data_IF_910167076669
#
_entry.id   IF_910167076669
#
_cell.length_a   1.000
_cell.length_b   1.000
_cell.length_c   1.000
_cell.angle_alpha   90.00
_cell.angle_beta   90.00
_cell.angle_gamma   90.00
#
_symmetry.space_group_name_H-M   'P 1'
#
loop_
_entity.id
_entity.type
_entity.pdbx_description
1 polymer ?
#
# COMPACT_ATOMS: atom_id res chain seq x y z
N UNK A 1 42.94 -87.82 33.12
CA UNK A 1 41.19 -87.09 33.34
C UNK A 1 41.44 -85.44 33.42
N UNK A 2 41.00 -85.21 32.45
CA UNK A 2 40.83 -83.60 32.40
C UNK A 2 39.49 -83.39 32.01
N UNK A 3 39.48 -82.24 32.47
CA UNK A 3 37.50 -81.26 33.12
C UNK A 3 37.60 -81.25 31.19
N UNK A 4 35.78 -81.12 31.09
CA UNK A 4 35.26 -80.39 30.12
C UNK A 4 34.11 -79.95 31.16
N UNK A 5 33.92 -78.42 31.33
CA UNK A 5 32.03 -78.21 32.08
C UNK A 5 31.75 -77.36 30.27
N UNK A 6 30.52 -77.72 30.19
CA UNK A 6 29.89 -77.29 28.78
C UNK A 6 28.92 -76.43 29.18
N UNK A 7 28.56 -75.08 29.32
CA UNK A 7 27.53 -74.34 29.63
C UNK A 7 26.53 -74.22 28.18
N UNK A 8 25.12 -74.90 28.60
CA UNK A 8 24.90 -74.78 27.81
C UNK A 8 23.48 -72.99 27.80
N UNK A 9 23.71 -72.62 26.38
CA UNK A 9 23.08 -71.01 26.50
C UNK A 9 21.97 -70.62 26.40
N UNK A 10 21.35 -69.76 27.26
CA UNK A 10 19.72 -69.72 26.90
C UNK A 10 19.55 -68.75 26.02
N UNK A 11 18.33 -69.58 25.04
CA UNK A 11 17.95 -69.29 24.07
C UNK A 11 16.59 -68.13 24.33
N UNK A 12 16.98 -66.40 24.47
CA UNK A 12 15.59 -65.69 24.51
C UNK A 12 15.70 -64.61 23.84
N UNK A 13 14.98 -64.13 23.52
CA UNK A 13 14.77 -62.20 23.17
C UNK A 13 15.44 -62.30 21.59
N UNK A 14 14.32 -62.37 20.89
CA UNK A 14 14.30 -61.83 19.49
C UNK A 14 13.58 -60.99 18.58
N UNK A 15 11.90 -60.86 19.27
CA UNK A 15 11.39 -61.11 19.02
C UNK A 15 10.34 -59.23 18.95
N UNK A 16 11.10 -58.75 20.66
CA UNK A 16 10.32 -57.55 20.70
C UNK A 16 10.75 -55.98 19.80
N UNK A 17 12.11 -55.93 19.57
CA UNK A 17 12.27 -54.81 18.44
C UNK A 17 11.76 -54.56 17.19
N UNK A 18 10.73 -55.37 17.00
CA UNK A 18 10.11 -54.66 15.40
C UNK A 18 8.74 -54.28 15.83
N UNK A 19 8.16 -54.26 17.10
CA UNK A 19 6.65 -54.15 17.09
C UNK A 19 7.07 -52.08 17.07
N UNK A 20 7.71 -52.21 18.21
CA UNK A 20 7.98 -50.59 18.52
C UNK A 20 8.23 -49.42 17.28
N UNK A 21 8.87 -50.07 16.54
CA UNK A 21 9.42 -49.76 15.03
C UNK A 21 8.46 -49.63 14.03
N UNK A 22 6.88 -50.35 14.09
CA UNK A 22 5.95 -50.09 13.57
C UNK A 22 4.73 -49.68 13.60
N UNK A 23 4.68 -49.42 15.46
CA UNK A 23 3.67 -48.39 15.78
C UNK A 23 4.21 -47.00 15.92
N UNK A 24 5.79 -46.31 15.90
CA UNK A 24 5.92 -45.25 15.20
C UNK A 24 5.71 -44.55 14.34
N UNK A 25 5.97 -45.84 13.26
CA UNK A 25 5.51 -45.56 11.97
C UNK A 25 4.12 -45.49 11.37
N UNK A 26 3.30 -46.28 11.72
CA UNK A 26 1.98 -46.03 11.45
C UNK A 26 1.09 -44.43 12.49
N UNK A 27 1.39 -44.46 13.42
CA UNK A 27 1.51 -42.76 14.44
C UNK A 27 2.22 -42.00 13.66
N UNK A 28 3.00 -41.73 12.89
CA UNK A 28 3.35 -40.95 12.28
C UNK A 28 2.52 -40.20 10.39
N UNK A 29 2.92 -41.79 9.74
CA UNK A 29 1.92 -41.74 8.61
C UNK A 29 0.26 -40.99 8.94
N UNK A 30 -0.42 -41.03 10.06
CA UNK A 30 -1.71 -40.71 10.37
C UNK A 30 -1.63 -39.07 10.93
N UNK A 31 -0.68 -38.74 11.48
CA UNK A 31 -0.63 -37.39 11.82
C UNK A 31 -0.59 -36.74 10.11
N UNK A 32 1.00 -37.43 9.48
CA UNK A 32 1.11 -36.08 8.31
C UNK A 32 -0.12 -36.16 7.55
N UNK A 33 -1.37 -37.41 7.64
CA UNK A 33 -1.95 -37.42 6.57
C UNK A 33 -3.33 -36.39 6.98
N UNK A 34 -3.43 -35.95 8.41
CA UNK A 34 -3.93 -35.07 9.08
C UNK A 34 -3.63 -33.80 8.96
N UNK A 35 -2.14 -33.43 8.84
CA UNK A 35 -1.86 -32.00 8.20
C UNK A 35 -2.09 -32.12 7.12
N UNK A 36 -2.05 -32.57 6.04
CA UNK A 36 -2.25 -32.61 4.82
C UNK A 36 -3.76 -32.42 4.50
N UNK A 37 -4.59 -33.23 5.47
CA UNK A 37 -6.01 -32.62 4.82
C UNK A 37 -6.36 -31.74 5.84
N UNK A 38 -5.80 -30.78 6.95
CA UNK A 38 -5.71 -29.46 7.07
C UNK A 38 -5.27 -28.49 6.33
N UNK A 39 -4.45 -28.56 5.72
CA UNK A 39 -3.33 -27.84 5.05
C UNK A 39 -4.44 -27.45 3.46
N UNK A 40 -4.82 -28.92 3.08
CA UNK A 40 -5.84 -28.37 1.98
C UNK A 40 -7.45 -28.38 2.35
N UNK A 41 -7.86 -28.62 3.87
CA UNK A 41 -8.90 -27.16 4.20
C UNK A 41 -8.98 -25.68 4.61
N UNK A 42 -7.55 -25.47 4.64
CA UNK A 42 -7.27 -24.44 5.17
C UNK A 42 -7.20 -23.27 3.23
N UNK A 43 -6.38 -23.81 2.41
CA UNK A 43 -6.41 -23.64 1.15
C UNK A 43 -7.77 -23.76 0.40
N UNK A 44 -8.73 -24.47 0.05
CA UNK A 44 -10.18 -24.60 0.08
C UNK A 44 -10.81 -23.17 0.95
N UNK A 45 -10.59 -22.76 1.86
CA UNK A 45 -10.57 -21.35 2.59
C UNK A 45 -10.13 -20.22 2.00
N UNK A 46 -9.54 -20.57 1.48
CA UNK A 46 -8.20 -19.16 0.59
C UNK A 46 -7.23 -18.65 1.68
N UNK A 47 -7.09 -19.25 3.13
CA UNK A 47 -6.14 -19.31 4.04
C UNK A 47 -4.96 -19.99 4.14
N UNK A 48 -4.57 -19.39 2.76
CA UNK A 48 -2.91 -19.50 2.57
C UNK A 48 -2.15 -19.60 3.31
N UNK A 49 -1.93 -18.59 4.26
CA UNK A 49 -0.77 -18.51 5.41
C UNK A 49 -0.64 -19.83 5.93
N UNK A 50 -2.32 -19.96 6.58
CA UNK A 50 -2.14 -21.24 7.23
C UNK A 50 -1.45 -22.50 6.23
N UNK A 51 -2.47 -22.34 5.11
CA UNK A 51 -1.81 -23.83 4.46
C UNK A 51 -0.28 -23.99 4.03
N UNK A 52 0.08 -22.75 4.13
CA UNK A 52 1.61 -22.85 3.56
C UNK A 52 2.85 -22.68 4.43
N UNK A 53 2.27 -22.65 6.15
CA UNK A 53 2.95 -22.91 7.28
C UNK A 53 2.46 -24.63 7.53
N UNK A 54 1.48 -25.14 7.60
CA UNK A 54 1.27 -26.66 8.14
C UNK A 54 2.20 -27.25 6.55
N UNK A 55 2.37 -27.22 5.59
CA UNK A 55 3.30 -27.86 4.32
C UNK A 55 4.52 -27.27 5.10
N UNK A 56 4.71 -26.25 5.38
CA UNK A 56 6.44 -26.03 5.55
C UNK A 56 6.59 -27.04 6.56
N UNK A 57 5.63 -26.99 7.86
CA UNK A 57 6.37 -27.65 9.09
C UNK A 57 6.51 -29.35 8.55
N UNK A 58 5.48 -29.61 7.47
CA UNK A 58 5.37 -31.04 7.22
C UNK A 58 6.45 -31.49 6.39
N UNK A 59 6.92 -30.43 5.69
CA UNK A 59 8.41 -30.68 4.32
C UNK A 59 9.94 -30.46 5.73
N UNK A 60 9.87 -29.45 6.48
CA UNK A 60 11.09 -29.69 7.59
C UNK A 60 10.73 -30.99 8.10
N UNK A 61 10.10 -31.38 8.41
CA UNK A 61 9.65 -33.00 9.37
C UNK A 61 10.53 -33.70 8.22
N UNK A 62 10.10 -33.89 7.29
CA UNK A 62 10.10 -35.03 6.24
C UNK A 62 10.95 -34.37 4.94
N UNK A 63 12.33 -33.90 4.77
CA UNK A 63 12.32 -32.75 3.48
C UNK A 63 12.66 -34.09 2.13
N UNK A 64 12.64 -35.35 2.36
CA UNK A 64 13.13 -36.15 1.42
C UNK A 64 11.65 -37.08 1.14
N UNK A 65 10.30 -36.79 1.56
CA UNK A 65 9.29 -37.28 1.30
C UNK A 65 8.73 -36.53 -0.40
N UNK A 66 8.39 -37.02 -1.37
CA UNK A 66 8.44 -36.51 -2.38
C UNK A 66 6.85 -36.05 -2.17
N UNK A 67 5.98 -36.70 -1.70
CA UNK A 67 4.59 -36.52 -1.68
C UNK A 67 4.32 -35.05 -0.54
N UNK A 68 4.85 -34.71 0.61
CA UNK A 68 5.13 -33.63 1.12
C UNK A 68 5.75 -32.72 0.29
N UNK A 69 6.31 -32.34 -0.22
CA UNK A 69 7.43 -31.81 -1.65
C UNK A 69 6.09 -31.12 -2.16
N UNK A 70 5.61 -32.33 -3.31
CA UNK A 70 4.64 -31.86 -4.03
C UNK A 70 3.40 -31.41 -3.33
N UNK A 71 3.19 -31.64 -2.48
CA UNK A 71 2.03 -31.05 -1.39
C UNK A 71 2.40 -29.50 -1.39
N UNK A 72 3.54 -29.34 -1.41
CA UNK A 72 3.82 -28.02 -0.63
C UNK A 72 3.76 -27.07 -1.97
N UNK A 73 4.70 -27.62 -3.02
CA UNK A 73 4.08 -26.76 -3.86
C UNK A 73 3.33 -26.41 -4.99
N UNK A 74 2.47 -27.55 -4.56
CA UNK A 74 1.12 -27.28 -5.02
C UNK A 74 0.14 -26.20 -4.19
N UNK A 75 0.76 -26.20 -2.91
CA UNK A 75 -0.09 -24.89 -2.31
C UNK A 75 0.73 -23.57 -2.34
N UNK A 76 1.53 -23.52 -2.88
CA UNK A 76 2.30 -22.47 -2.90
C UNK A 76 2.14 -21.68 -4.40
N UNK A 77 2.18 -22.92 -5.83
CA UNK A 77 1.40 -22.33 -6.80
C UNK A 77 -0.38 -22.09 -6.72
N UNK A 78 -1.29 -22.54 -5.96
CA UNK A 78 -2.36 -22.47 -6.09
C UNK A 78 -2.40 -20.32 -5.08
N UNK A 79 -1.77 -20.76 -4.39
CA UNK A 79 -1.39 -19.20 -3.76
C UNK A 79 -1.14 -18.00 -4.43
N UNK A 80 -0.02 -18.40 -5.52
CA UNK A 80 0.17 -17.34 -6.86
C UNK A 80 -0.78 -17.03 -7.71
N UNK A 81 -1.89 -18.28 -8.15
CA UNK A 81 -2.82 -18.51 -8.80
C UNK A 81 -4.15 -17.55 -8.34
N UNK A 82 -4.09 -17.49 -7.38
CA UNK A 82 -5.25 -17.10 -6.66
C UNK A 82 -4.99 -15.42 -6.24
N UNK A 83 -3.48 -14.83 -5.94
CA UNK A 83 -3.20 -13.65 -6.02
C UNK A 83 -3.45 -13.04 -7.63
N UNK A 84 -3.13 -14.18 -8.39
CA UNK A 84 -2.87 -13.50 -10.17
C UNK A 84 -4.14 -13.19 -10.53
N UNK A 85 -5.36 -13.87 -10.04
CA UNK A 85 -6.83 -14.26 -10.16
C UNK A 85 -7.75 -12.73 -9.41
N UNK A 86 -7.00 -12.37 -8.50
CA UNK A 86 -7.36 -11.53 -7.30
C UNK A 86 -6.98 -10.24 -8.18
N UNK A 87 -5.69 -10.37 -8.62
CA UNK A 87 -5.42 -8.73 -9.32
C UNK A 87 -5.99 -8.43 -10.87
N UNK A 88 -5.84 -9.38 -11.20
CA UNK A 88 -7.04 -9.34 -12.92
C UNK A 88 -8.76 -8.48 -12.80
N UNK A 89 -8.71 -8.85 -10.80
CA UNK A 89 -10.19 -9.10 -10.66
C UNK A 89 -10.31 -7.46 -10.15
N UNK A 90 -9.22 -7.06 -10.19
CA UNK A 90 -8.97 -5.84 -9.36
C UNK A 90 -8.94 -6.18 -7.48
N UNK A 91 -9.32 -7.03 -6.95
CA UNK A 91 -9.32 -7.22 -5.77
C UNK A 91 -7.63 -7.18 -5.12
N UNK A 92 -7.19 -5.76 -5.42
CA UNK A 92 -6.04 -5.53 -4.74
C UNK A 92 -5.60 -5.66 -3.62
N UNK A 93 -6.18 -5.68 -2.40
CA UNK A 93 -6.04 -6.28 -1.01
C UNK A 93 -5.87 -7.36 -0.98
N UNK A 94 -6.74 -8.45 -1.64
CA UNK A 94 -6.46 -9.92 -1.65
C UNK A 94 -5.40 -10.43 -2.35
N UNK A 95 -5.12 -9.53 -3.12
CA UNK A 95 -3.97 -10.05 -4.08
C UNK A 95 -2.74 -9.98 -3.69
N UNK A 96 -2.41 -8.03 -2.74
CA UNK A 96 -1.49 -7.87 -2.46
C UNK A 96 -1.26 -8.63 -1.07
N UNK A 97 -2.15 -8.71 -0.52
CA UNK A 97 -1.84 -9.97 0.68
C UNK A 97 -1.19 -11.07 0.60
N UNK A 98 -2.00 -11.74 -0.15
CA UNK A 98 -1.50 -13.00 -0.82
C UNK A 98 0.02 -13.27 -1.34
N UNK A 99 0.38 -12.34 -2.45
CA UNK A 99 1.72 -12.08 -2.56
C UNK A 99 2.27 -11.76 -1.65
N UNK A 100 2.42 -11.14 -0.64
CA UNK A 100 3.23 -10.42 0.25
C UNK A 100 3.39 -12.06 1.60
N UNK A 101 2.54 -12.87 1.48
CA UNK A 101 2.67 -14.07 2.23
C UNK A 101 3.49 -15.03 1.75
N UNK A 102 3.02 -15.25 0.30
CA UNK A 102 4.56 -15.70 -0.14
C UNK A 102 6.23 -15.41 -0.39
N UNK A 103 5.82 -14.12 -0.42
CA UNK A 103 7.41 -13.61 -0.38
C UNK A 103 8.22 -13.35 0.87
N UNK A 104 7.35 -13.32 1.94
CA UNK A 104 7.64 -14.15 3.63
C UNK A 104 7.98 -15.55 3.51
N UNK A 105 7.37 -16.00 2.70
CA UNK A 105 7.63 -17.41 2.91
C UNK A 105 8.57 -17.73 1.85
N UNK A 106 9.46 -17.03 1.23
CA UNK A 106 10.04 -16.88 -0.04
C UNK A 106 11.75 -18.26 0.21
N UNK A 107 12.11 -18.03 1.54
CA UNK A 107 13.58 -18.56 1.86
C UNK A 107 13.05 -20.08 2.45
N UNK A 108 11.84 -20.84 2.58
CA UNK A 108 11.21 -21.71 2.89
C UNK A 108 10.85 -22.50 1.55
N UNK A 109 10.60 -22.31 0.50
CA UNK A 109 10.89 -22.52 -1.17
C UNK A 109 12.08 -22.59 -1.66
N UNK A 110 13.09 -21.57 -1.21
CA UNK A 110 14.26 -21.69 -2.06
C UNK A 110 14.64 -23.13 -2.46
N UNK A 111 14.87 -24.33 -1.74
CA UNK A 111 14.99 -25.38 -1.79
C UNK A 111 14.16 -26.43 -3.06
N UNK A 112 13.02 -25.49 -3.13
CA UNK A 112 12.45 -26.07 -4.80
C UNK A 112 11.56 -25.09 -5.48
N UNK A 113 12.52 -23.92 -5.71
CA UNK A 113 11.93 -22.43 -6.35
C UNK A 113 12.30 -23.19 -7.54
N UNK A 114 13.54 -23.49 -8.57
CA UNK A 114 13.42 -24.06 -9.49
C UNK A 114 12.24 -24.85 -10.41
N UNK A 115 11.21 -25.66 -9.17
CA UNK A 115 9.70 -26.06 -9.87
C UNK A 115 8.87 -25.70 -9.63
N UNK A 116 8.94 -24.36 -9.31
CA UNK A 116 7.80 -22.96 -9.35
C UNK A 116 7.35 -22.73 -10.66
N UNK A 117 6.20 -22.21 -11.07
CA UNK A 117 5.81 -21.74 -12.18
C UNK A 117 6.42 -20.22 -12.15
N UNK A 118 6.37 -19.43 -11.31
CA UNK A 118 7.26 -18.33 -11.10
C UNK A 118 7.97 -18.13 -10.53
N UNK A 119 8.80 -17.02 -9.96
CA UNK A 119 10.05 -16.85 -9.63
C UNK A 119 9.65 -15.34 -8.46
N UNK A 120 10.63 -15.21 -7.56
CA UNK A 120 10.49 -14.01 -6.88
C UNK A 120 9.89 -12.47 -7.22
N UNK A 121 10.87 -12.39 -8.16
CA UNK A 121 10.70 -10.75 -9.06
C UNK A 121 9.00 -11.04 -10.07
N UNK A 122 8.65 -12.05 -9.83
CA UNK A 122 6.97 -12.33 -10.48
C UNK A 122 6.20 -11.52 -9.34
N UNK A 123 6.43 -12.23 -7.93
CA UNK A 123 5.37 -11.59 -6.66
C UNK A 123 6.10 -10.58 -6.43
N UNK A 124 7.24 -9.63 -6.48
CA UNK A 124 7.75 -8.55 -6.55
C UNK A 124 6.62 -7.48 -7.31
N UNK A 125 6.99 -8.00 -8.49
CA UNK A 125 5.93 -7.07 -9.43
C UNK A 125 4.84 -7.30 -9.13
N UNK A 126 4.20 -8.52 -8.68
CA UNK A 126 2.52 -8.43 -8.80
C UNK A 126 1.82 -7.40 -7.72
N UNK A 127 2.65 -7.18 -6.59
CA UNK A 127 2.41 -7.01 -5.28
C UNK A 127 2.00 -5.19 -5.38
N UNK A 128 3.75 -5.01 -6.29
CA UNK A 128 3.97 -3.61 -6.95
C UNK A 128 2.63 -3.17 -7.75
N UNK A 129 2.19 -4.04 -9.19
CA UNK A 129 1.02 -3.64 -9.23
C UNK A 129 0.11 -3.13 -8.39
N UNK A 130 -0.66 -4.23 -7.44
CA UNK A 130 -1.25 -4.03 -6.40
C UNK A 130 -1.24 -2.89 -5.63
N UNK A 131 0.17 -2.07 -5.31
CA UNK A 131 -0.01 -1.16 -4.36
C UNK A 131 -0.18 -0.10 -5.11
N UNK A 132 0.56 0.01 -6.41
CA UNK A 132 0.13 1.38 -7.47
C UNK A 132 -1.28 1.38 -7.46
N UNK A 133 -2.08 0.60 -7.59
CA UNK A 133 -3.46 0.04 -8.21
C UNK A 133 -4.16 0.97 -6.63
N UNK A 134 -3.74 0.67 -5.64
CA UNK A 134 -4.20 1.11 -4.01
C UNK A 134 -4.17 2.50 -3.70
N UNK A 135 -2.88 2.92 -4.58
CA UNK A 135 -2.19 4.28 -4.28
C UNK A 135 -3.16 5.26 -5.01
N UNK A 136 -3.53 4.59 -6.71
CA UNK A 136 -4.67 5.42 -7.74
C UNK A 136 -5.72 5.51 -7.10
N UNK A 137 -6.19 4.73 -5.98
CA UNK A 137 -7.77 4.75 -5.56
C UNK A 137 -7.54 5.66 -4.22
N UNK A 138 -6.97 5.48 -3.51
CA UNK A 138 -6.90 6.70 -2.36
C UNK A 138 -6.14 7.70 -3.03
N UNK A 139 -5.72 8.03 -3.79
CA UNK A 139 -5.36 9.47 -4.31
C UNK A 139 -7.04 9.60 -5.05
N UNK A 140 -7.96 9.24 -5.86
CA UNK A 140 -9.36 9.25 -5.94
C UNK A 140 -9.98 10.00 -4.80
N UNK A 141 -9.91 9.41 -3.58
CA UNK A 141 -10.59 9.70 -2.22
C UNK A 141 -10.55 10.68 -2.16
N UNK A 142 -9.05 11.10 -1.80
CA UNK A 142 -8.55 12.14 -1.65
C UNK A 142 -9.25 13.31 -2.48
N UNK A 143 -9.03 13.19 -3.58
CA UNK A 143 -9.13 14.08 -4.61
C UNK A 143 -10.65 14.48 -4.32
N UNK A 144 -11.46 13.59 -3.99
CA UNK A 144 -12.99 13.89 -4.45
C UNK A 144 -13.58 14.45 -2.95
N UNK A 145 -12.55 14.45 -1.38
CA UNK A 145 -12.84 15.20 -0.57
C UNK A 145 -12.08 16.26 -0.50
N UNK A 146 -11.65 17.19 -1.95
CA UNK A 146 -11.10 17.98 -1.51
C UNK A 146 -9.79 18.18 -0.93
N UNK A 147 -9.04 17.27 -0.44
CA UNK A 147 -7.83 16.87 0.43
C UNK A 147 -6.74 16.58 -0.72
N UNK A 148 -6.89 18.18 -1.18
CA UNK A 148 -5.28 17.85 -2.23
C UNK A 148 -4.12 17.76 -2.34
N UNK A 149 -3.61 18.11 -0.90
CA UNK A 149 -2.42 17.76 -0.07
C UNK A 149 -2.29 16.13 0.04
N UNK A 150 -3.21 15.87 0.50
CA UNK A 150 -2.81 14.55 0.95
C UNK A 150 -3.17 13.59 0.00
N UNK A 151 -3.83 14.04 -1.60
CA UNK A 151 -4.05 13.33 -2.59
C UNK A 151 -2.60 13.56 -3.42
N UNK A 152 -1.78 13.95 -3.55
CA UNK A 152 -0.10 14.25 -3.53
C UNK A 152 0.82 13.72 -2.84
N UNK A 153 0.27 13.43 -1.83
CA UNK A 153 1.03 12.55 -0.80
C UNK A 153 1.19 11.45 -0.62
N UNK A 154 0.01 10.96 -1.20
CA UNK A 154 -0.30 9.34 -1.57
C UNK A 154 1.22 9.47 -2.36
N UNK A 155 0.98 9.66 -3.82
CA UNK A 155 1.73 9.39 -4.61
C UNK A 155 3.31 9.33 -3.95
N UNK A 156 3.58 10.30 -3.63
CA UNK A 156 4.95 10.78 -3.00
C UNK A 156 5.18 9.71 -1.54
N UNK A 157 4.12 8.98 -1.47
CA UNK A 157 4.70 8.11 -0.21
C UNK A 157 5.18 6.77 -0.80
N UNK A 158 3.96 6.25 -2.26
CA UNK A 158 4.88 5.73 -3.26
C UNK A 158 6.35 5.13 -4.30
N UNK A 159 6.76 6.71 -3.96
CA UNK A 159 7.66 7.28 -4.66
C UNK A 159 9.18 7.02 -3.35
N UNK A 160 8.37 7.45 -2.57
CA UNK A 160 9.78 6.89 -1.17
C UNK A 160 9.76 5.06 -1.04
N UNK A 161 8.71 4.46 -1.42
CA UNK A 161 9.30 2.88 -1.25
C UNK A 161 9.53 2.69 -2.27
N UNK A 162 9.08 2.85 -3.47
CA UNK A 162 9.67 2.20 -5.10
C UNK A 162 10.37 3.98 -5.93
N UNK A 163 11.62 4.50 -5.15
CA UNK A 163 12.40 5.35 -6.40
C UNK A 163 12.46 4.93 -7.60
N UNK A 164 12.02 5.94 -8.32
CA UNK A 164 12.65 5.83 -9.59
C UNK A 164 11.40 4.97 -10.23
N UNK A 165 10.81 4.46 -9.86
CA UNK A 165 9.90 3.76 -10.55
C UNK A 165 8.40 4.49 -11.65
N UNK A 166 8.73 4.32 -12.69
CA UNK A 166 8.04 4.92 -13.80
C UNK A 166 6.63 5.19 -14.10
N UNK A 167 6.02 3.98 -13.60
CA UNK A 167 4.82 4.00 -13.80
C UNK A 167 3.94 4.90 -12.70
N UNK A 168 4.46 4.55 -11.27
CA UNK A 168 4.12 5.68 -10.44
C UNK A 168 4.91 7.30 -10.66
N UNK A 169 5.98 7.43 -10.90
CA UNK A 169 6.19 8.45 -11.67
C UNK A 169 5.23 9.36 -12.12
N UNK A 170 4.84 8.30 -13.31
CA UNK A 170 3.80 8.60 -14.37
C UNK A 170 2.63 8.88 -14.21
N UNK A 171 2.14 8.19 -12.92
CA UNK A 171 0.75 8.58 -12.15
C UNK A 171 0.69 9.71 -11.29
N UNK A 172 1.98 10.26 -10.66
CA UNK A 172 2.31 10.95 -9.44
C UNK A 172 2.19 12.63 -10.55
N UNK A 173 2.83 12.05 -11.99
CA UNK A 173 2.86 13.49 -13.22
C UNK A 173 1.47 13.49 -13.64
N UNK A 174 0.73 12.82 -13.66
CA UNK A 174 -0.69 12.89 -14.20
C UNK A 174 -1.73 13.41 -13.15
N UNK A 175 -1.42 12.88 -11.73
CA UNK A 175 -2.34 13.63 -10.76
C UNK A 175 -1.43 15.10 -10.66
N UNK A 176 -0.01 15.71 -10.72
CA UNK A 176 0.06 17.48 -10.87
C UNK A 176 -1.09 17.92 -12.21
N UNK A 177 -0.75 17.12 -13.01
CA UNK A 177 -1.74 17.65 -14.07
C UNK A 177 -2.84 17.81 -14.32
N UNK A 178 -3.40 16.64 -13.31
CA UNK A 178 -5.07 16.46 -13.03
C UNK A 178 -5.70 17.90 -11.89
N UNK A 179 -4.31 18.36 -11.07
CA UNK A 179 -4.35 19.44 -9.87
C UNK A 179 -4.48 20.88 -10.58
N UNK A 180 -3.24 21.24 -11.48
CA UNK A 180 -3.37 22.10 -12.37
C UNK A 180 -4.33 22.81 -13.09
N UNK A 181 -5.49 21.50 -13.66
CA UNK A 181 -6.70 21.53 -14.21
C UNK A 181 -7.95 22.05 -13.33
N UNK A 182 -7.51 21.60 -12.20
CA UNK A 182 -8.91 22.25 -10.94
C UNK A 182 -8.40 23.35 -11.10
N UNK A 183 -6.91 23.93 -10.51
CA UNK A 183 -6.52 25.36 -10.04
C UNK A 183 -6.88 26.34 -11.62
N UNK A 184 -6.86 26.17 -12.84
CA UNK A 184 -6.77 26.88 -14.10
C UNK A 184 -8.82 26.92 -14.05
N UNK A 185 -9.81 25.85 -13.86
CA UNK A 185 -11.07 25.46 -14.17
C UNK A 185 -11.17 26.79 -13.08
N UNK A 186 -11.15 26.34 -11.72
CA UNK A 186 -11.10 27.22 -10.45
C UNK A 186 -10.59 28.93 -10.66
N UNK A 187 -9.63 29.06 -11.28
CA UNK A 187 -9.66 30.30 -12.14
C UNK A 187 -10.78 31.39 -12.58
N UNK A 188 -11.02 30.25 -14.12
CA UNK A 188 -11.84 30.35 -15.13
C UNK A 188 -13.05 30.61 -14.63
N UNK A 189 -13.36 29.92 -13.29
CA UNK A 189 -14.89 29.99 -12.45
C UNK A 189 -14.60 31.38 -11.48
N UNK A 190 -13.62 32.45 -11.04
CA UNK A 190 -13.35 33.17 -10.63
C UNK A 190 -13.31 32.80 -8.96
N UNK A 191 -12.81 31.52 -8.71
CA UNK A 191 -12.97 30.60 -7.23
C UNK A 191 -11.36 31.06 -6.84
N UNK A 192 -11.12 32.07 -6.77
CA UNK A 192 -10.08 32.73 -6.21
C UNK A 192 -9.07 32.22 -4.89
N UNK A 193 -9.70 31.40 -4.01
CA UNK A 193 -9.97 31.22 -3.01
C UNK A 193 -9.29 29.14 -3.13
N UNK A 194 -10.24 28.48 -4.29
CA UNK A 194 -9.92 27.31 -4.66
C UNK A 194 -8.35 27.36 -5.47
N UNK A 195 -8.44 27.98 -6.53
CA UNK A 195 -7.13 28.18 -7.21
C UNK A 195 -5.89 28.50 -6.56
N UNK A 196 -5.86 29.85 -5.69
CA UNK A 196 -4.78 30.00 -4.79
C UNK A 196 -4.27 28.71 -3.59
N UNK A 197 -5.41 28.13 -3.40
CA UNK A 197 -5.09 26.82 -2.13
C UNK A 197 -4.15 25.61 -3.50
N UNK A 198 -4.68 25.53 -4.88
CA UNK A 198 -3.98 24.37 -5.67
C UNK A 198 -3.10 24.62 -6.11
N UNK A 199 -3.06 26.18 -6.77
CA UNK A 199 -1.73 26.49 -7.39
C UNK A 199 -0.54 26.66 -6.16
N UNK A 200 -1.02 27.13 -4.74
CA UNK A 200 0.35 27.30 -3.82
C UNK A 200 0.59 25.99 -3.51
N UNK A 201 0.24 24.77 -3.50
CA UNK A 201 0.30 23.40 -3.24
C UNK A 201 1.36 23.13 -4.43
N UNK A 202 0.68 22.94 -5.55
CA UNK A 202 1.70 22.97 -6.34
C UNK A 202 2.92 23.23 -6.81
N UNK A 203 2.90 24.77 -6.35
CA UNK A 203 4.11 25.59 -6.02
C UNK A 203 5.28 24.86 -5.09
N UNK A 204 5.11 24.60 -3.99
CA UNK A 204 5.13 24.38 -2.78
C UNK A 204 5.57 22.94 -2.91
N UNK A 205 5.26 22.46 -3.93
CA UNK A 205 5.88 20.74 -4.12
C UNK A 205 6.68 21.04 -5.59
N UNK A 206 7.15 21.92 -6.22
CA UNK A 206 7.38 22.07 -7.26
C UNK A 206 8.78 21.22 -7.55
N UNK A 207 9.73 21.63 -6.52
CA UNK A 207 11.05 20.38 -6.48
C UNK A 207 10.58 18.97 -6.04
N UNK A 208 9.63 18.38 -6.10
CA UNK A 208 9.50 16.81 -5.94
C UNK A 208 9.15 16.40 -7.19
N UNK A 209 8.79 16.97 -8.44
CA UNK A 209 8.55 17.00 -9.99
C UNK A 209 9.77 16.94 -10.33
N UNK A 210 10.92 17.67 -9.60
CA UNK A 210 12.05 16.97 -10.27
C UNK A 210 12.32 15.67 -10.12
N UNK A 211 13.10 14.72 -11.68
CA UNK A 211 13.56 13.31 -11.28
C UNK A 211 12.19 12.16 -11.94
N UNK A 212 11.25 12.78 -11.76
CA UNK A 212 9.78 12.00 -12.76
C UNK A 212 10.09 11.84 -13.97
N UNK A 213 9.95 10.27 -14.02
CA UNK A 213 9.94 10.22 -15.68
C UNK A 213 9.16 10.44 -16.77
N UNK A 214 7.89 11.16 -16.29
CA UNK A 214 7.20 12.09 -16.94
C UNK A 214 6.85 13.19 -16.30
N UNK A 215 7.37 14.64 -16.76
CA UNK A 215 7.35 15.92 -16.22
C UNK A 215 6.18 16.24 -16.47
N UNK A 216 5.34 16.46 -15.46
CA UNK A 216 4.46 17.32 -15.67
C UNK A 216 4.66 18.57 -16.39
N UNK A 217 2.78 19.23 -17.03
CA UNK A 217 2.98 20.50 -17.84
C UNK A 217 3.42 21.55 -17.14
N UNK A 218 3.30 21.58 -15.92
CA UNK A 218 3.29 23.05 -14.47
C UNK A 218 4.73 23.82 -14.86
N UNK A 219 4.69 25.20 -14.78
CA UNK A 219 5.59 26.01 -14.58
C UNK A 219 5.72 26.95 -13.52
N UNK A 220 6.94 26.78 -12.80
CA UNK A 220 6.96 27.52 -11.36
C UNK A 220 6.58 28.97 -11.64
N UNK A 221 6.83 29.54 -12.70
CA UNK A 221 6.39 30.97 -13.18
C UNK A 221 5.28 31.51 -12.81
N UNK A 222 4.14 30.63 -13.65
CA UNK A 222 2.79 30.31 -13.99
C UNK A 222 2.34 30.06 -12.68
N UNK A 223 2.77 29.14 -11.80
CA UNK A 223 2.01 28.59 -10.61
C UNK A 223 2.20 30.32 -9.91
N UNK A 224 3.12 30.69 -9.66
CA UNK A 224 3.10 32.05 -9.07
C UNK A 224 2.34 33.32 -9.53
N UNK A 225 2.49 33.61 -11.06
CA UNK A 225 1.58 34.00 -11.40
C UNK A 225 0.42 34.50 -11.31
N UNK A 226 -0.27 32.62 -10.71
CA UNK A 226 -2.24 32.26 -10.70
C UNK A 226 -1.95 33.04 -9.37
N UNK A 227 -1.01 32.79 -8.24
CA UNK A 227 -1.31 32.60 -7.06
C UNK A 227 -0.79 34.45 -6.60
N UNK A 228 -0.45 35.21 -7.38
CA UNK A 228 -0.68 36.72 -7.47
C UNK A 228 -1.86 37.15 -7.69
N UNK A 229 -2.67 37.12 -8.90
CA UNK A 229 -3.86 37.22 -8.85
C UNK A 229 -4.80 36.71 -8.53
N UNK A 230 -4.41 35.53 -7.71
CA UNK A 230 -5.78 35.16 -6.97
C UNK A 230 -5.31 36.00 -5.27
N UNK A 231 -3.92 36.54 -4.91
CA UNK A 231 -3.70 37.02 -4.04
C UNK A 231 -4.81 38.74 -4.03
N UNK A 232 -4.03 39.05 -5.15
CA UNK A 232 -5.00 40.44 -5.77
C UNK A 232 -6.52 40.53 -5.93
N UNK A 233 -7.15 39.33 -6.39
CA UNK A 233 -8.28 39.37 -6.45
C UNK A 233 -9.15 39.35 -5.00
N UNK A 234 -8.56 38.30 -4.03
CA UNK A 234 -9.15 38.09 -3.01
C UNK A 234 -8.78 39.86 -2.03
N UNK A 235 -8.25 40.55 -2.35
CA UNK A 235 -7.65 40.97 -1.34
C UNK A 235 -8.92 42.45 -1.73
N UNK A 236 -8.86 42.94 -3.26
CA UNK A 236 -10.08 43.63 -3.78
C UNK A 236 -11.23 43.51 -3.47
N UNK A 237 -11.59 41.87 -3.98
CA UNK A 237 -13.00 41.33 -3.55
C UNK A 237 -13.57 41.34 -1.97
N UNK A 238 -12.23 41.22 -1.23
CA UNK A 238 -13.07 41.32 0.42
C UNK A 238 -12.82 42.84 0.72
N UNK A 239 -11.91 43.79 0.41
CA UNK A 239 -12.54 45.40 0.24
C UNK A 239 -13.28 46.07 -0.13
N UNK A 240 -14.16 45.09 -1.30
CA UNK A 240 -15.36 45.64 -1.85
C UNK A 240 -16.40 45.31 -0.99
N UNK A 241 -16.87 44.36 -0.71
CA UNK A 241 -17.40 43.91 0.30
C UNK A 241 -17.51 44.27 1.86
N UNK A 242 -16.35 44.55 2.44
CA UNK A 242 -16.31 45.42 3.18
C UNK A 242 -16.99 47.12 3.53
N UNK A 243 -16.39 47.67 2.33
CA UNK A 243 -16.84 48.79 2.13
C UNK A 243 -18.49 49.11 1.72
N UNK A 244 -19.23 47.89 1.25
CA UNK A 244 -20.53 47.63 1.23
C UNK A 244 -21.25 47.24 3.05
N UNK A 245 -20.56 47.23 3.87
CA UNK A 245 -21.11 47.10 5.32
C UNK A 245 -21.15 45.29 5.07
N UNK A 246 -20.95 44.57 4.35
CA UNK A 246 -21.07 42.86 4.29
C UNK A 246 -19.81 42.17 4.82
N UNK A 247 -19.61 42.75 6.26
CA UNK A 247 -18.28 42.17 7.28
C UNK A 247 -17.92 40.64 6.80
N UNK A 248 -19.25 40.07 7.33
CA UNK A 248 -19.01 38.52 7.25
C UNK A 248 -18.35 37.99 6.14
N UNK A 249 -19.18 38.85 4.52
CA UNK A 249 -18.38 38.40 3.42
C UNK A 249 -17.05 38.82 3.76
N UNK A 250 -16.49 39.66 3.64
CA UNK A 250 -15.27 40.83 3.79
C UNK A 250 -14.33 39.42 4.26
N UNK A 251 -14.37 38.91 5.94
CA UNK A 251 -14.00 38.11 6.52
C UNK A 251 -13.93 36.77 5.63
N UNK A 252 -14.70 36.39 5.33
CA UNK A 252 -14.75 34.59 4.36
C UNK A 252 -13.81 34.85 3.33
N UNK A 253 -14.25 36.03 2.71
CA UNK A 253 -12.91 36.15 1.19
C UNK A 253 -11.39 36.17 1.82
N UNK A 254 -11.27 37.43 2.70
CA UNK A 254 -10.06 37.20 3.40
C UNK A 254 -9.15 36.03 4.20
N UNK A 255 -10.08 35.28 4.84
CA UNK A 255 -10.13 33.83 5.49
C UNK A 255 -9.11 32.92 3.89
N UNK A 256 -10.48 33.19 2.77
CA UNK A 256 -9.44 32.44 1.77
C UNK A 256 -8.59 32.84 1.45
N UNK A 257 -7.90 33.47 1.48
CA UNK A 257 -6.27 33.91 0.99
C UNK A 257 -6.02 33.87 1.88
N UNK A 258 -5.99 33.51 3.22
CA UNK A 258 -4.87 33.21 3.97
C UNK A 258 -4.68 31.69 4.53
N UNK A 259 -5.26 31.01 3.63
CA UNK A 259 -5.54 29.33 3.21
C UNK A 259 -4.06 29.15 2.98
N UNK A 260 -3.75 30.27 1.43
CA UNK A 260 -2.76 29.54 1.02
C UNK A 260 -1.32 30.67 0.81
N UNK A 261 -1.46 31.57 1.74
CA UNK A 261 -0.82 33.26 2.19
C UNK A 261 -1.29 33.14 3.43
N UNK A 262 -0.49 32.29 4.20
CA UNK A 262 -1.11 32.72 5.72
C UNK A 262 -0.28 33.43 6.28
N UNK A 263 1.25 33.95 6.13
CA UNK A 263 1.38 35.00 6.63
C UNK A 263 1.76 36.50 5.92
N UNK A 264 0.28 36.50 5.42
CA UNK A 264 -0.08 37.94 4.54
C UNK A 264 -0.56 38.94 5.98
N UNK A 265 0.45 39.77 6.83
CA UNK A 265 0.07 40.84 7.43
C UNK A 265 -0.93 41.26 7.58
N UNK A 266 -1.09 42.02 6.10
CA UNK A 266 -2.27 42.97 6.15
C UNK A 266 -3.66 42.16 5.89
N UNK A 267 -3.73 41.16 5.38
CA UNK A 267 -5.20 40.91 5.43
C UNK A 267 -5.14 39.97 6.87
N UNK A 268 -4.55 39.20 7.53
CA UNK A 268 -4.83 38.81 8.95
C UNK A 268 -5.21 40.49 9.54
N UNK A 269 -4.55 41.68 9.59
CA UNK A 269 -4.97 42.83 10.39
C UNK A 269 -6.99 43.04 9.83
N UNK A 270 -6.93 42.82 8.78
CA UNK A 270 -8.16 43.01 7.66
C UNK A 270 -9.04 42.31 8.37
N UNK A 271 -9.11 41.01 8.54
CA UNK A 271 -9.69 40.12 8.96
C UNK A 271 -9.95 40.41 10.72
N UNK A 272 -9.20 40.98 11.76
CA UNK A 272 -9.07 41.15 12.73
C UNK A 272 -10.22 42.62 12.75
N UNK A 273 -9.62 43.49 12.14
CA UNK A 273 -10.36 44.69 12.31
C UNK A 273 -11.90 44.32 11.74
N UNK A 274 -12.18 43.58 11.05
CA UNK A 274 -13.45 43.73 10.58
C UNK A 274 -14.88 42.58 11.68
N UNK A 275 -13.47 41.49 12.08
CA UNK A 275 -14.05 40.55 13.27
C UNK A 275 -14.58 41.26 14.50
N UNK A 276 -14.06 42.42 14.63
CA UNK A 276 -14.05 43.43 15.98
C UNK A 276 -15.37 44.61 15.91
N UNK A 277 -15.58 44.79 14.01
CA UNK A 277 -16.66 45.50 13.90
C UNK A 277 -18.03 45.13 14.38
N UNK A 278 -17.71 43.97 12.88
CA UNK A 278 -18.89 42.83 13.43
C UNK A 278 -19.39 42.62 15.19
N UNK A 279 -18.70 42.36 15.39
CA UNK A 279 -18.98 42.24 17.03
C UNK A 279 -19.25 43.63 17.68
N UNK A 280 -19.04 44.62 17.37
CA UNK A 280 -19.78 45.93 17.96
C UNK A 280 -21.35 46.21 17.64
N UNK A 281 -21.16 45.39 15.85
CA UNK A 281 -22.95 45.63 15.27
C UNK A 281 -23.89 44.84 16.11
N UNK A 282 -23.00 43.74 16.65
CA UNK A 282 -23.67 42.40 17.13
C UNK A 282 -24.01 42.04 18.70
N UNK A 283 -23.81 43.49 19.00
CA UNK A 283 -23.80 43.67 20.93
C UNK A 283 -25.00 44.49 20.86
#
# INVERSE_FOLDING_TARGET
MKAHRGVKILVGAFVVTSLVFAACATANRAAVKGASADSGRALAAGDFEKAIEIQKQLYRNDPRDKKILSGYIRTVEEGHKAADLALRRGSYETASGTYRILLDGWDGFSAFAAKLTFRRVDLEAGLKSCLIAQWGAQYGQELRAGRYDKALAVYQAGLREYPGDKTLGSAYAGAVDELEAIGSKALAADDYGLAGRVEALLLSNFASFDGLTARPGVSREKLAEAIELCRSSLTKNGLAEYRKGNLEKAIATWESLLVFDPENAEIRKAVETAKAQLAKIKS
#
